data_IF_079407528304
#
_entry.id   IF_079407528304
#
_cell.length_a   1.000
_cell.length_b   1.000
_cell.length_c   1.000
_cell.angle_alpha   90.00
_cell.angle_beta   90.00
_cell.angle_gamma   90.00
#
_symmetry.space_group_name_H-M   'P 1'
#
loop_
_entity.id
_entity.type
_entity.pdbx_description
1 polymer ?
#
# COMPACT_ATOMS: atom_id res chain seq x y z
N UNK A 1 43.56 58.64 1.81
CA UNK A 1 44.47 56.90 1.86
C UNK A 1 44.14 56.24 2.84
N UNK A 2 42.67 55.34 2.40
CA UNK A 2 42.66 54.20 3.16
C UNK A 2 41.86 53.54 2.29
N UNK A 3 42.79 52.28 2.43
CA UNK A 3 41.89 50.74 1.51
C UNK A 3 41.38 50.10 2.58
N UNK A 4 40.03 49.84 2.01
CA UNK A 4 39.21 49.25 2.56
C UNK A 4 39.34 48.01 2.15
N UNK A 5 40.21 47.62 2.72
CA UNK A 5 39.75 45.34 2.43
C UNK A 5 38.68 45.02 2.53
N UNK A 6 37.56 44.39 1.65
CA UNK A 6 36.07 43.79 2.00
C UNK A 6 37.06 42.23 2.10
N UNK A 7 37.09 42.01 2.94
CA UNK A 7 36.64 40.33 3.80
C UNK A 7 35.83 39.90 3.19
N UNK A 8 35.54 38.66 1.78
CA UNK A 8 34.94 38.19 1.58
C UNK A 8 34.61 37.09 2.70
N UNK A 9 33.04 36.65 3.10
CA UNK A 9 32.96 35.51 4.06
C UNK A 9 32.72 34.46 3.01
N UNK A 10 33.31 33.30 3.46
CA UNK A 10 33.93 32.32 2.68
C UNK A 10 32.78 31.17 3.62
N UNK A 11 31.87 30.96 2.75
CA UNK A 11 30.76 30.24 2.93
C UNK A 11 31.70 28.56 3.46
N UNK A 12 31.92 28.40 4.76
CA UNK A 12 32.26 26.73 5.35
C UNK A 12 31.86 26.04 4.98
N UNK A 13 32.57 24.76 4.73
CA UNK A 13 31.93 23.66 4.27
C UNK A 13 30.30 22.85 5.32
N UNK A 14 29.33 22.52 4.35
CA UNK A 14 28.16 22.17 5.11
C UNK A 14 28.58 20.81 5.49
N UNK A 15 28.59 21.02 6.91
CA UNK A 15 28.28 19.63 7.89
C UNK A 15 27.79 18.59 7.49
N UNK A 16 28.48 17.54 7.04
CA UNK A 16 27.69 16.37 6.46
C UNK A 16 26.59 15.57 7.78
N UNK A 17 25.17 15.43 7.18
CA UNK A 17 24.11 14.95 8.12
C UNK A 17 24.19 14.09 8.69
N UNK A 18 24.47 14.25 10.04
CA UNK A 18 24.74 12.88 10.77
C UNK A 18 23.92 11.65 10.74
N UNK A 19 24.38 10.65 10.71
CA UNK A 19 24.18 9.28 9.99
C UNK A 19 22.50 9.49 10.65
N UNK A 20 21.37 9.06 10.02
CA UNK A 20 20.19 9.17 10.76
C UNK A 20 19.17 10.18 10.01
N UNK A 21 19.58 11.21 9.80
CA UNK A 21 18.78 12.65 9.72
C UNK A 21 18.67 12.45 8.34
N UNK A 22 19.60 11.70 7.09
CA UNK A 22 18.86 11.52 5.73
C UNK A 22 17.85 11.03 5.43
N UNK A 23 17.90 9.27 6.09
CA UNK A 23 16.87 8.39 6.16
C UNK A 23 15.34 9.24 6.93
N UNK A 24 15.44 9.85 8.06
CA UNK A 24 14.14 10.47 8.25
C UNK A 24 13.37 11.75 7.03
N UNK A 25 14.53 12.22 6.87
CA UNK A 25 13.94 13.60 5.87
C UNK A 25 13.34 12.55 4.72
N UNK A 26 13.92 11.95 4.41
CA UNK A 26 13.30 10.83 3.14
C UNK A 26 12.28 9.99 3.66
N UNK A 27 11.96 9.65 4.55
CA UNK A 27 10.56 9.33 5.14
C UNK A 27 9.62 10.62 5.07
N UNK A 28 9.82 11.46 5.85
CA UNK A 28 9.01 12.40 5.46
C UNK A 28 8.77 13.05 4.63
N UNK A 29 9.14 12.77 3.25
CA UNK A 29 8.95 13.28 1.78
C UNK A 29 7.90 11.91 1.10
N UNK A 30 8.40 11.26 1.60
CA UNK A 30 7.73 9.60 1.44
C UNK A 30 6.08 9.88 1.69
N UNK A 31 5.98 10.29 3.68
CA UNK A 31 5.02 10.75 4.24
C UNK A 31 3.97 11.60 3.36
N UNK A 32 4.40 12.71 3.14
CA UNK A 32 4.14 13.89 2.38
C UNK A 32 3.23 13.50 1.16
N UNK A 33 3.90 12.81 0.30
CA UNK A 33 3.72 12.05 -1.03
C UNK A 33 2.76 11.34 -0.45
N UNK A 34 2.58 10.31 0.06
CA UNK A 34 1.33 9.74 0.68
C UNK A 34 -0.13 10.19 0.72
N UNK A 35 0.31 11.41 1.97
CA UNK A 35 -0.83 12.10 1.94
C UNK A 35 -1.45 12.69 0.49
N UNK A 36 -0.41 13.45 0.12
CA UNK A 36 -1.55 14.46 -1.34
C UNK A 36 -1.39 13.47 -2.17
N UNK A 37 -0.88 12.07 -2.47
CA UNK A 37 -1.52 11.23 -3.44
C UNK A 37 -2.75 10.33 -3.13
N UNK A 38 -3.27 10.08 -1.78
CA UNK A 38 -4.40 10.07 -1.20
C UNK A 38 -5.84 10.93 -1.55
N UNK A 39 -4.98 12.22 -1.14
CA UNK A 39 -5.87 13.26 -1.68
C UNK A 39 -6.51 13.41 -2.68
N UNK A 40 -5.31 13.26 -4.48
CA UNK A 40 -5.17 13.64 -5.50
C UNK A 40 -6.26 12.52 -6.17
N UNK A 41 -5.79 11.39 -5.91
CA UNK A 41 -5.92 9.86 -6.35
C UNK A 41 -5.60 9.77 -7.45
N UNK A 42 -4.77 11.25 -7.55
CA UNK A 42 -4.12 10.82 -9.36
C UNK A 42 -2.33 11.01 -8.94
N UNK A 43 -1.53 10.25 -9.94
CA UNK A 43 -0.10 10.55 -9.36
C UNK A 43 0.37 11.80 -10.60
N UNK A 44 -0.24 11.44 -11.65
CA UNK A 44 0.42 13.15 -12.38
C UNK A 44 0.01 14.18 -12.04
N UNK A 45 -0.79 14.42 -11.07
CA UNK A 45 -1.17 15.54 -10.17
C UNK A 45 0.20 15.63 -9.19
N UNK A 46 0.70 14.67 -8.55
CA UNK A 46 1.93 15.27 -7.75
C UNK A 46 2.77 16.27 -8.23
N UNK A 47 3.38 17.29 -7.44
CA UNK A 47 4.00 18.10 -7.87
C UNK A 47 5.23 17.93 -6.56
N UNK A 48 6.47 17.56 -6.39
CA UNK A 48 7.77 17.85 -6.30
C UNK A 48 7.92 18.50 -5.04
N UNK A 49 7.66 20.16 -5.87
CA UNK A 49 7.49 21.48 -5.13
C UNK A 49 6.50 21.84 -4.17
N UNK A 50 5.22 21.14 -4.46
CA UNK A 50 4.67 21.38 -3.62
C UNK A 50 4.95 20.50 -1.97
N UNK A 51 4.96 18.92 -2.43
CA UNK A 51 5.99 18.06 -1.18
C UNK A 51 7.00 18.51 -0.71
N UNK A 52 7.90 19.01 -1.61
CA UNK A 52 9.09 20.09 -0.51
C UNK A 52 7.94 21.35 0.23
N UNK A 53 7.33 21.90 0.13
CA UNK A 53 6.48 22.81 0.56
C UNK A 53 5.51 22.33 1.87
N UNK A 54 5.51 21.43 1.83
CA UNK A 54 5.02 20.11 2.78
C UNK A 54 5.73 20.13 3.95
N UNK A 55 6.47 19.56 3.46
CA UNK A 55 8.08 19.17 4.71
C UNK A 55 9.39 20.48 4.95
N UNK A 56 8.46 21.39 4.43
CA UNK A 56 8.89 22.98 4.97
C UNK A 56 10.56 22.78 4.35
N UNK A 57 10.74 22.52 2.84
CA UNK A 57 12.36 22.03 2.53
C UNK A 57 12.39 22.77 1.41
N UNK A 58 13.38 22.95 0.74
CA UNK A 58 14.05 23.26 -0.56
C UNK A 58 13.84 22.52 -1.70
N UNK A 59 12.59 22.69 -2.94
CA UNK A 59 12.62 21.59 -4.13
C UNK A 59 13.64 20.76 -4.15
N UNK A 60 15.12 21.35 -4.55
CA UNK A 60 16.30 20.69 -4.37
C UNK A 60 16.80 20.08 -3.92
N UNK A 61 16.49 19.83 -2.12
CA UNK A 61 16.39 18.94 -1.70
C UNK A 61 15.78 17.67 -1.44
N UNK A 62 14.59 17.35 -2.24
CA UNK A 62 13.85 16.48 -2.58
C UNK A 62 14.33 15.83 -3.49
N UNK A 63 14.83 16.51 -4.54
CA UNK A 63 15.87 15.84 -5.71
C UNK A 63 17.01 15.08 -5.66
N UNK A 64 17.73 15.49 -4.21
CA UNK A 64 18.40 14.53 -3.49
C UNK A 64 18.39 13.29 -3.29
N UNK A 65 17.03 13.06 -3.23
CA UNK A 65 16.59 11.67 -2.78
C UNK A 65 15.52 11.03 -4.06
N UNK A 66 15.14 11.63 -4.90
CA UNK A 66 14.07 11.55 -5.42
C UNK A 66 14.43 12.03 -7.09
N UNK A 67 15.05 11.36 -7.89
CA UNK A 67 15.44 12.53 -8.99
C UNK A 67 14.45 12.80 -9.76
N UNK A 68 12.79 12.52 -10.20
CA UNK A 68 12.02 12.79 -10.02
C UNK A 68 10.47 12.26 -9.85
N UNK A 69 9.62 12.57 -10.22
CA UNK A 69 8.31 12.00 -9.87
C UNK A 69 8.38 11.27 -9.65
N UNK A 70 8.04 10.25 -11.00
CA UNK A 70 7.97 8.72 -10.78
C UNK A 70 8.81 8.27 -10.10
N UNK A 71 9.96 8.42 -9.47
CA UNK A 71 10.89 7.84 -8.32
C UNK A 71 10.39 7.83 -7.10
N UNK A 72 9.63 9.36 -6.89
CA UNK A 72 9.26 9.40 -5.59
C UNK A 72 7.47 8.89 -5.58
N UNK A 73 7.16 8.26 -6.44
CA UNK A 73 5.45 7.95 -6.43
C UNK A 73 5.86 6.45 -6.33
N UNK A 74 6.77 6.09 -7.14
CA UNK A 74 7.06 4.29 -6.86
C UNK A 74 7.46 3.61 -5.65
N UNK A 75 8.83 4.83 -4.66
CA UNK A 75 9.05 4.50 -3.36
C UNK A 75 7.55 4.90 -2.10
N UNK A 76 6.70 5.95 -2.87
CA UNK A 76 5.53 5.72 -1.53
C UNK A 76 4.93 4.88 -1.95
N UNK A 77 4.43 4.31 -3.04
CA UNK A 77 3.36 3.26 -3.46
C UNK A 77 4.13 2.14 -2.87
N UNK A 78 5.42 1.59 -2.87
CA UNK A 78 5.92 0.85 -2.26
C UNK A 78 5.87 0.29 -0.98
N UNK A 79 5.94 1.92 0.15
CA UNK A 79 5.54 1.83 1.39
C UNK A 79 4.11 1.73 1.52
N UNK A 80 3.24 1.67 0.99
CA UNK A 80 1.47 1.81 1.08
C UNK A 80 1.22 0.50 0.96
N UNK A 81 2.36 -0.19 0.16
CA UNK A 81 2.11 -1.67 -0.07
C UNK A 81 2.53 -2.48 1.09
N UNK A 82 3.57 -2.03 1.49
CA UNK A 82 4.42 -2.75 2.50
C UNK A 82 3.24 -3.13 3.51
N UNK A 83 2.83 -1.97 4.35
CA UNK A 83 2.21 -1.34 4.77
C UNK A 83 0.86 -2.31 4.87
N UNK A 84 0.17 -2.69 3.62
CA UNK A 84 -1.13 -3.17 3.48
C UNK A 84 -0.86 -4.57 3.89
N UNK A 85 0.21 -5.15 2.58
CA UNK A 85 1.16 -6.95 3.35
C UNK A 85 1.24 -7.09 4.76
N UNK A 86 1.89 -6.24 5.55
CA UNK A 86 2.00 -6.50 6.91
C UNK A 86 0.74 -6.67 7.38
N UNK A 87 -0.62 -5.98 7.17
CA UNK A 87 -1.71 -5.38 8.08
C UNK A 87 -2.26 -6.61 7.26
N UNK A 88 -2.46 -7.75 6.87
CA UNK A 88 -2.55 -8.74 6.24
C UNK A 88 -1.92 -10.02 6.54
N UNK A 89 -0.35 -9.96 6.36
CA UNK A 89 -0.04 -10.88 7.24
C UNK A 89 -0.24 -11.18 9.09
N UNK A 90 0.00 -10.07 9.49
CA UNK A 90 -0.22 -9.91 10.82
C UNK A 90 -1.95 -10.26 10.93
N UNK A 91 -3.20 -9.78 10.26
CA UNK A 91 -3.99 -10.93 10.85
C UNK A 91 -4.43 -12.18 10.77
N UNK A 92 -3.53 -12.60 9.36
CA UNK A 92 -3.50 -14.17 9.49
C UNK A 92 -2.91 -14.57 10.30
N UNK A 93 -1.75 -14.12 10.92
CA UNK A 93 -1.43 -15.11 11.94
C UNK A 93 -1.73 -14.69 13.43
N UNK A 94 -2.90 -14.14 13.48
CA UNK A 94 -3.70 -14.14 14.44
C UNK A 94 -4.22 -15.39 14.70
N UNK A 95 -4.62 -16.06 13.27
CA UNK A 95 -5.34 -17.46 13.68
C UNK A 95 -4.42 -18.85 13.31
N UNK A 96 -4.80 -19.81 14.17
CA UNK A 96 -4.19 -21.10 13.62
C UNK A 96 -4.64 -21.78 12.56
N UNK A 97 -6.38 -21.68 12.65
CA UNK A 97 -7.04 -22.27 11.57
C UNK A 97 -6.60 -21.18 10.06
N UNK A 98 -6.38 -22.00 9.20
CA UNK A 98 -5.94 -22.04 8.04
C UNK A 98 -7.36 -20.93 7.37
N UNK A 99 -8.50 -21.30 7.16
CA UNK A 99 -9.02 -20.88 6.43
C UNK A 99 -9.42 -19.58 7.16
N UNK A 100 -9.98 -19.03 8.43
CA UNK A 100 -9.91 -18.28 9.34
C UNK A 100 -8.51 -17.24 8.74
N UNK A 101 -7.37 -17.73 9.13
CA UNK A 101 -6.29 -16.67 8.79
C UNK A 101 -6.28 -16.37 7.51
N UNK A 102 -6.68 -16.91 5.80
CA UNK A 102 -6.85 -16.89 4.65
C UNK A 102 -8.30 -15.45 4.74
N UNK A 103 -9.60 -15.43 5.30
CA UNK A 103 -10.87 -14.70 5.89
C UNK A 103 -9.92 -13.04 6.37
N UNK A 104 -9.12 -13.46 7.76
CA UNK A 104 -8.53 -12.32 7.99
C UNK A 104 -7.65 -11.96 7.16
N UNK A 105 -6.75 -11.83 6.53
CA UNK A 105 -6.06 -11.48 5.67
C UNK A 105 -6.79 -10.91 4.23
N UNK A 106 -7.81 -11.25 3.91
CA UNK A 106 -8.19 -10.93 2.54
C UNK A 106 -9.43 -9.39 3.07
N UNK A 107 -9.78 -9.46 4.68
CA UNK A 107 -10.29 -8.60 5.35
C UNK A 107 -9.42 -7.08 6.31
N UNK A 108 -8.34 -7.54 6.15
CA UNK A 108 -7.43 -7.01 6.44
C UNK A 108 -7.20 -5.86 5.29
N UNK A 109 -6.52 -6.51 3.95
CA UNK A 109 -6.51 -5.67 3.06
C UNK A 109 -7.90 -4.99 2.43
N UNK A 110 -8.70 -5.03 2.60
CA UNK A 110 -9.52 -4.32 2.28
C UNK A 110 -10.43 -3.23 3.25
N UNK A 111 -10.14 -3.37 4.65
CA UNK A 111 -9.76 -2.00 5.81
C UNK A 111 -8.93 -1.68 4.89
N UNK A 112 -7.70 -1.28 4.82
CA UNK A 112 -6.81 -1.06 4.36
C UNK A 112 -7.12 0.11 3.32
N UNK A 113 -7.69 -0.53 2.42
CA UNK A 113 -8.15 -0.16 0.85
C UNK A 113 -9.13 1.03 1.14
N UNK A 114 -10.50 0.65 2.01
CA UNK A 114 -11.51 1.50 2.61
C UNK A 114 -10.72 2.54 3.16
N UNK A 115 -9.33 2.64 3.63
CA UNK A 115 -8.93 3.95 4.82
C UNK A 115 -8.01 4.94 3.69
N UNK A 116 -7.74 3.99 2.73
CA UNK A 116 -6.89 4.51 1.59
C UNK A 116 -7.30 4.33 0.12
N UNK A 117 -8.82 5.20 -0.32
CA UNK A 117 -8.94 4.51 -1.65
C UNK A 117 -8.58 5.19 -2.64
N UNK A 118 -8.19 6.82 -2.54
CA UNK A 118 -7.50 7.56 -3.27
C UNK A 118 -6.03 6.74 -3.48
N UNK A 119 -5.01 6.45 -2.36
CA UNK A 119 -3.89 5.58 -2.59
C UNK A 119 -3.64 4.48 -2.89
N UNK A 120 -5.07 3.76 -3.11
CA UNK A 120 -5.32 2.57 -4.10
C UNK A 120 -5.60 2.44 -5.39
N UNK A 121 -6.53 3.33 -5.38
CA UNK A 121 -6.70 4.15 -7.13
C UNK A 121 -5.28 3.98 -7.88
N UNK A 122 -4.19 5.06 -7.24
CA UNK A 122 -2.70 5.68 -7.80
C UNK A 122 -2.20 3.89 -7.99
N UNK A 123 -2.27 3.06 -6.90
CA UNK A 123 -1.68 2.03 -6.88
C UNK A 123 -2.03 1.00 -8.26
N UNK A 124 -3.62 1.44 -8.91
CA UNK A 124 -3.60 0.68 -9.45
C UNK A 124 -3.91 0.97 -11.11
N UNK A 125 -4.18 2.42 -10.87
CA UNK A 125 -4.27 2.88 -12.17
C UNK A 125 -2.93 3.76 -12.69
N UNK A 126 -2.01 4.39 -11.96
CA UNK A 126 -0.61 4.62 -12.18
C UNK A 126 0.22 3.50 -13.27
N UNK A 127 0.60 4.47 -14.30
CA UNK A 127 1.51 3.61 -15.55
C UNK A 127 3.15 3.70 -14.98
N UNK A 128 3.30 4.32 -13.75
CA UNK A 128 4.68 4.16 -12.81
C UNK A 128 4.70 2.53 -12.65
N UNK A 129 5.86 1.68 -13.29
CA UNK A 129 6.52 0.67 -13.07
C UNK A 129 6.35 0.43 -11.03
N UNK A 130 5.53 -0.82 -10.79
CA UNK A 130 5.72 -0.86 -9.57
C UNK A 130 5.79 -2.98 -9.52
N UNK A 131 7.14 -3.00 -9.47
CA UNK A 131 7.23 -4.49 -9.44
C UNK A 131 6.96 -5.27 -8.45
N UNK A 132 7.05 -4.47 -7.02
CA UNK A 132 6.27 -4.57 -5.80
C UNK A 132 4.71 -5.42 -5.66
N UNK A 133 3.95 -4.74 -6.94
CA UNK A 133 2.82 -5.71 -6.39
C UNK A 133 2.19 -6.97 -6.46
N UNK A 134 3.83 -7.85 -7.03
CA UNK A 134 3.90 -9.54 -6.82
C UNK A 134 3.65 -10.37 -5.29
N UNK A 135 4.45 -9.81 -4.49
CA UNK A 135 4.98 -9.56 -3.24
C UNK A 135 3.45 -10.13 -2.50
N UNK A 136 2.22 -9.53 -2.49
CA UNK A 136 0.97 -9.53 -2.24
C UNK A 136 0.56 -10.89 -2.53
N UNK A 137 0.34 -11.20 -4.10
CA UNK A 137 -0.10 -12.39 -4.41
C UNK A 137 0.65 -13.43 -4.45
N UNK A 138 1.55 -13.30 -4.12
CA UNK A 138 2.40 -14.54 -3.59
C UNK A 138 2.04 -15.05 -1.92
N UNK A 139 1.84 -14.13 -1.26
CA UNK A 139 1.53 -14.21 0.41
C UNK A 139 0.50 -15.07 0.25
N UNK A 140 -0.28 -14.33 -0.73
CA UNK A 140 -2.02 -15.12 -0.71
C UNK A 140 -2.22 -16.33 -1.38
N UNK A 141 -1.11 -16.76 -2.72
CA UNK A 141 -1.16 -17.84 -3.05
C UNK A 141 -0.51 -19.01 -1.28
N UNK A 142 0.51 -18.59 -1.07
CA UNK A 142 0.94 -19.34 -0.20
C UNK A 142 -0.44 -19.37 0.92
N UNK A 143 -1.05 -18.72 1.89
CA UNK A 143 -2.39 -19.17 2.10
C UNK A 143 -3.18 -19.80 1.66
N UNK A 144 -3.47 -19.70 0.20
CA UNK A 144 -4.59 -20.52 -0.38
C UNK A 144 -3.93 -21.95 -0.28
N UNK A 145 -2.68 -22.11 -0.34
CA UNK A 145 -1.99 -23.63 -0.15
C UNK A 145 -2.09 -23.92 1.23
N UNK A 146 -1.74 -23.66 2.43
CA UNK A 146 -2.20 -23.86 3.43
C UNK A 146 -3.66 -24.07 3.88
N UNK A 147 -4.65 -23.76 3.33
CA UNK A 147 -5.48 -24.37 3.10
C UNK A 147 -6.28 -25.42 3.31
N UNK A 148 -4.99 -25.60 1.53
CA UNK A 148 -5.25 -27.23 0.64
C UNK A 148 -4.59 -28.10 1.50
N UNK A 149 -3.21 -27.67 1.78
CA UNK A 149 -2.70 -28.94 3.09
C UNK A 149 -3.07 -29.31 4.09
N UNK A 150 -3.89 -28.43 4.59
CA UNK A 150 -5.10 -28.84 5.95
C UNK A 150 -6.24 -29.29 5.61
N UNK A 151 -6.31 -29.42 4.23
CA UNK A 151 -8.04 -30.35 3.76
C UNK A 151 -9.07 -29.62 4.02
N UNK A 152 -9.01 -27.99 4.22
CA UNK A 152 -10.03 -27.27 4.25
C UNK A 152 -10.34 -26.31 3.23
N UNK A 153 -9.72 -26.65 2.27
CA UNK A 153 -10.12 -26.03 0.92
C UNK A 153 -9.91 -27.03 0.19
N UNK A 154 -10.77 -26.79 -1.40
CA UNK A 154 -10.94 -27.48 -2.44
C UNK A 154 -9.54 -27.71 -3.12
N UNK A 155 -9.04 -28.84 -3.38
CA UNK A 155 -7.42 -29.42 -3.88
C UNK A 155 -7.78 -28.58 -5.35
N UNK A 156 -6.81 -28.86 -5.66
CA UNK A 156 -6.09 -27.96 -6.80
C UNK A 156 -5.02 -26.75 -6.84
N UNK A 157 -4.61 -25.93 -8.18
CA UNK A 157 -3.45 -25.24 -8.37
C UNK A 157 -3.97 -24.15 -7.34
N UNK A 158 -3.23 -23.69 -6.28
CA UNK A 158 -3.02 -22.98 -5.49
C UNK A 158 -2.59 -21.33 -6.21
N UNK A 159 -1.91 -21.44 -7.18
CA UNK A 159 -1.75 -20.25 -7.97
C UNK A 159 -3.20 -19.86 -8.94
N UNK A 160 -3.52 -20.50 -9.24
CA UNK A 160 -4.92 -20.17 -9.89
C UNK A 160 -5.89 -20.09 -9.20
N UNK A 161 -5.65 -20.84 -7.93
CA UNK A 161 -6.88 -20.04 -7.05
C UNK A 161 -6.97 -18.91 -6.95
N UNK A 162 -5.44 -18.58 -6.43
CA UNK A 162 -5.18 -17.34 -5.74
C UNK A 162 -5.29 -16.15 -6.65
N UNK A 163 -5.24 -16.46 -7.69
CA UNK A 163 -5.34 -15.08 -8.81
C UNK A 163 -7.02 -15.03 -9.24
N UNK A 164 -7.59 -16.14 -9.46
CA UNK A 164 -9.25 -16.08 -9.39
C UNK A 164 -9.92 -15.05 -8.06
N UNK A 165 -9.22 -15.59 -6.99
CA UNK A 165 -9.50 -14.57 -5.55
C UNK A 165 -9.43 -13.37 -5.37
N UNK A 166 -7.89 -12.98 -6.51
CA UNK A 166 -7.22 -11.64 -5.89
C UNK A 166 -8.03 -10.40 -7.45
N UNK A 167 -8.24 -11.46 -8.56
CA UNK A 167 -9.01 -10.90 -9.45
C UNK A 167 -10.99 -10.59 -8.94
N UNK A 168 -11.46 -10.85 -8.39
CA UNK A 168 -13.05 -10.92 -7.50
C UNK A 168 -12.47 -9.78 -6.66
N UNK A 169 -11.52 -9.72 -5.68
CA UNK A 169 -11.11 -9.39 -4.76
C UNK A 169 -11.14 -7.16 -4.79
N UNK A 170 -9.76 -7.50 -6.20
CA UNK A 170 -9.98 -6.17 -6.89
C UNK A 170 -10.87 -5.60 -7.40
N UNK A 171 -11.75 -6.62 -8.05
CA UNK A 171 -12.87 -6.10 -9.00
C UNK A 171 -14.24 -5.12 -7.80
N UNK A 172 -14.29 -6.35 -6.97
CA UNK A 172 -15.15 -5.71 -5.70
C UNK A 172 -14.83 -4.57 -5.15
N UNK A 173 -13.62 -4.07 -5.10
CA UNK A 173 -13.05 -3.22 -4.00
C UNK A 173 -13.45 -1.84 -4.97
N UNK A 174 -12.81 -2.28 -6.18
CA UNK A 174 -12.76 -0.69 -7.63
C UNK A 174 -14.06 -0.64 -7.94
N UNK A 175 -15.45 -1.37 -7.89
CA UNK A 175 -16.55 -0.83 -8.05
C UNK A 175 -17.29 -0.11 -6.56
N UNK A 176 -16.67 -0.60 -5.76
CA UNK A 176 -16.99 -0.25 -4.44
C UNK A 176 -16.49 1.13 -4.53
N UNK A 177 -15.34 1.78 -4.75
CA UNK A 177 -15.10 2.85 -4.88
C UNK A 177 -15.22 3.82 -5.79
N UNK A 178 -15.93 3.32 -7.33
CA UNK A 178 -16.31 4.03 -7.90
C UNK A 178 -17.94 4.32 -8.41
N UNK A 179 -18.25 2.79 -7.93
CA UNK A 179 -20.09 2.90 -7.28
C UNK A 179 -20.39 2.58 -6.41
N UNK A 180 -20.25 3.65 -5.28
CA UNK A 180 -20.77 3.31 -3.93
C UNK A 180 -22.37 3.19 -3.91
N UNK A 181 -22.65 3.69 -4.49
CA UNK A 181 -24.36 3.60 -4.49
C UNK A 181 -24.99 2.34 -5.01
N UNK A 182 -24.16 1.32 -5.70
CA UNK A 182 -24.75 -0.15 -5.79
C UNK A 182 -25.23 -0.65 -4.20
N UNK A 183 -25.89 -1.95 -4.28
CA UNK A 183 -26.64 -2.32 -3.07
C UNK A 183 -25.67 -3.22 -2.80
N UNK A 184 -24.85 -2.44 -1.86
CA UNK A 184 -23.93 -3.70 -1.70
C UNK A 184 -24.06 -4.11 -0.39
N UNK A 185 -23.52 -5.56 -0.23
CA UNK A 185 -23.54 -6.31 0.57
C UNK A 185 -22.19 -6.07 2.02
N UNK A 186 -22.90 -5.95 3.40
CA UNK A 186 -21.33 -5.97 4.29
C UNK A 186 -20.34 -6.62 3.42
N UNK A 187 -19.07 -5.68 3.62
CA UNK A 187 -18.18 -6.35 2.55
C UNK A 187 -17.31 -7.90 3.43
N UNK A 188 -17.53 -7.89 4.57
CA UNK A 188 -17.07 -9.44 5.08
C UNK A 188 -17.98 -10.71 4.48
N UNK A 189 -19.30 -10.54 4.05
CA UNK A 189 -20.52 -11.46 3.90
C UNK A 189 -19.76 -11.83 2.43
N UNK A 190 -19.25 -10.30 1.37
CA UNK A 190 -19.15 -10.93 0.26
C UNK A 190 -17.93 -11.33 -0.06
N UNK A 191 -16.98 -10.84 0.99
CA UNK A 191 -15.80 -12.27 1.05
C UNK A 191 -16.02 -13.70 1.14
N UNK A 192 -16.51 -13.76 2.13
CA UNK A 192 -16.92 -15.20 2.67
C UNK A 192 -17.53 -15.71 1.46
N UNK A 193 -18.45 -15.06 0.77
CA UNK A 193 -19.15 -15.64 -0.43
C UNK A 193 -17.93 -16.02 -1.68
N UNK A 194 -16.32 -15.31 -1.98
CA UNK A 194 -15.80 -15.53 -2.81
C UNK A 194 -14.60 -16.59 -1.88
N UNK A 195 -14.70 -16.64 -0.87
CA UNK A 195 -13.82 -17.94 -0.37
C UNK A 195 -14.63 -18.85 -0.31
N UNK A 196 -15.81 -19.17 0.19
CA UNK A 196 -16.51 -20.25 -0.45
C UNK A 196 -16.91 -20.98 -1.92
N UNK A 197 -16.79 -19.75 -2.56
CA UNK A 197 -16.98 -20.29 -4.33
C UNK A 197 -15.86 -20.29 -4.74
N UNK A 198 -14.33 -19.41 -5.01
CA UNK A 198 -13.50 -19.95 -5.05
C UNK A 198 -12.16 -21.03 -4.57
N UNK A 199 -12.30 -20.74 -3.19
CA UNK A 199 -11.49 -21.32 -2.74
C UNK A 199 -12.10 -23.04 -2.29
N UNK A 200 -13.16 -23.27 -1.90
CA UNK A 200 -13.81 -24.06 -1.45
C UNK A 200 -13.86 -23.86 0.37
N UNK A 201 -14.23 -22.87 0.96
CA UNK A 201 -13.89 -22.75 2.05
C UNK A 201 -15.09 -22.83 2.95
N UNK A 202 -15.66 -23.81 3.85
CA UNK A 202 -16.23 -24.01 4.44
C UNK A 202 -16.38 -22.82 5.77
N UNK A 203 -16.82 -21.75 6.04
CA UNK A 203 -16.61 -20.63 7.00
C UNK A 203 -17.71 -20.74 7.78
N UNK A 204 -17.62 -20.81 9.70
CA UNK A 204 -18.66 -20.77 9.52
C UNK A 204 -19.71 -19.75 9.86
N UNK A 205 -20.92 -19.53 9.46
CA UNK A 205 -21.56 -18.83 9.56
C UNK A 205 -21.36 -17.51 10.23
N UNK A 206 -21.20 -16.24 9.98
CA UNK A 206 -20.16 -15.21 10.95
C UNK A 206 -21.15 -14.68 11.82
N UNK A 207 -20.34 -14.85 12.61
CA UNK A 207 -20.52 -14.23 14.31
C UNK A 207 -20.32 -12.45 13.94
N UNK A 208 -21.29 -11.87 14.06
CA UNK A 208 -21.07 -10.49 13.23
C UNK A 208 -20.77 -9.49 14.74
N UNK A 209 -19.89 -9.59 15.31
CA UNK A 209 -19.13 -9.17 15.88
C UNK A 209 -18.40 -8.06 15.08
N UNK A 210 -19.39 -6.94 14.95
CA UNK A 210 -18.85 -5.59 14.93
C UNK A 210 -18.29 -4.79 16.71
N UNK A 211 -17.13 -4.30 17.07
CA UNK A 211 -16.83 -3.25 17.78
C UNK A 211 -17.42 -2.31 17.61
#
# INVERSE_FOLDING_TARGET
MDDTTSAGLAAGPRRPNARGQGERLREEIISAAAQMLGDLADDEALSLRAVARTVSISPTSVYLYFPDRDALVAATMQRCHAEMVQAADEAEAAHQDPALGLRARILAQAAWVQEHPGLYKVMHESKVGMPFKEILFTRTTAAVQRCMDAGVASPGDAATVALDLRTAVIGMLSLRINEPDLPWSPFPEQADRFLSKLVGLALPAGETTVP
#
